data_IF_639999885191
#
_entry.id   IF_639999885191
#
_cell.length_a   1.000
_cell.length_b   1.000
_cell.length_c   1.000
_cell.angle_alpha   90.00
_cell.angle_beta   90.00
_cell.angle_gamma   90.00
#
_symmetry.space_group_name_H-M   'P 1'
#
loop_
_entity.id
_entity.type
_entity.pdbx_description
1 polymer ?
#
# COMPACT_ATOMS: atom_id res chain seq x y z
N UNK A 1 4.64 11.64 -21.01
CA UNK A 1 3.82 10.77 -21.91
C UNK A 1 3.91 9.33 -21.10
N UNK A 2 4.26 9.05 -19.98
CA UNK A 2 4.50 7.73 -19.59
C UNK A 2 3.50 7.26 -18.83
N UNK A 3 2.70 7.78 -18.26
CA UNK A 3 1.76 7.57 -16.92
C UNK A 3 0.48 6.97 -17.30
N UNK A 4 -0.04 6.72 -18.80
CA UNK A 4 -0.90 6.53 -19.24
C UNK A 4 -1.41 4.41 -19.18
N UNK A 5 -0.14 4.15 -18.73
CA UNK A 5 -0.25 2.50 -18.90
C UNK A 5 0.02 1.75 -17.69
N UNK A 6 0.35 2.47 -16.58
CA UNK A 6 0.18 1.78 -15.35
C UNK A 6 -1.08 1.46 -14.84
N UNK A 7 -1.51 -0.05 -15.20
CA UNK A 7 -2.63 -0.46 -14.66
C UNK A 7 -1.91 -0.93 -13.10
N UNK A 8 -2.95 -0.79 -12.02
CA UNK A 8 -3.16 -1.17 -11.18
C UNK A 8 -2.97 -2.21 -10.40
N UNK A 9 -2.29 -3.62 -11.18
CA UNK A 9 -1.99 -4.37 -11.01
C UNK A 9 -0.25 -4.63 -10.98
N UNK A 10 0.52 -3.38 -11.44
CA UNK A 10 1.95 -3.21 -10.81
C UNK A 10 2.23 -3.71 -9.81
N UNK A 11 3.24 -3.71 -8.78
CA UNK A 11 3.44 -4.67 -7.52
C UNK A 11 3.42 -4.05 -6.26
N UNK A 12 2.51 -2.58 -6.29
CA UNK A 12 1.81 -2.04 -5.28
C UNK A 12 1.32 -2.54 -4.41
N UNK A 13 0.13 -3.68 -4.70
CA UNK A 13 -1.24 -4.41 -4.03
C UNK A 13 -0.15 -5.40 -2.98
N UNK A 14 1.21 -5.54 -2.87
CA UNK A 14 2.63 -6.30 -2.57
C UNK A 14 3.04 -5.51 -1.74
N UNK A 15 3.77 -4.69 -2.17
CA UNK A 15 4.91 -3.71 -1.51
C UNK A 15 4.24 -2.88 -0.10
N UNK A 16 3.00 -2.21 -0.88
CA UNK A 16 2.13 -1.47 0.01
C UNK A 16 1.33 -1.77 1.15
N UNK A 17 1.02 -3.57 0.36
CA UNK A 17 -0.10 -4.37 1.85
C UNK A 17 -0.04 -3.79 3.24
N UNK A 18 0.85 -3.24 4.00
CA UNK A 18 0.64 -2.57 5.28
C UNK A 18 0.19 -1.55 5.49
N UNK A 19 0.32 -0.40 4.43
CA UNK A 19 -0.28 0.55 4.24
C UNK A 19 -1.48 0.88 3.54
N UNK A 20 -2.34 0.03 2.50
CA UNK A 20 -3.59 -0.53 2.80
C UNK A 20 -4.40 -1.01 3.75
N UNK A 21 -3.61 -2.17 4.50
CA UNK A 21 -3.47 -2.68 5.79
C UNK A 21 -4.36 -1.90 6.67
N UNK A 22 -3.58 -0.39 6.90
CA UNK A 22 -4.10 0.83 7.83
C UNK A 22 -5.11 1.37 7.46
N UNK A 23 -5.60 1.37 6.04
CA UNK A 23 -6.99 1.80 5.82
C UNK A 23 -7.89 0.51 6.23
N UNK A 24 -7.71 -0.46 5.96
CA UNK A 24 -8.57 -1.32 6.66
C UNK A 24 -8.85 -1.56 8.26
N UNK A 25 -7.69 -1.44 8.84
CA UNK A 25 -7.59 -1.70 10.53
C UNK A 25 -8.83 -0.44 10.98
N UNK A 26 -8.87 0.78 9.95
CA UNK A 26 -10.17 1.95 10.56
C UNK A 26 -11.42 1.64 9.97
N UNK A 27 -11.24 1.02 8.69
CA UNK A 27 -12.65 0.50 7.97
C UNK A 27 -13.37 -0.64 9.40
N UNK A 28 -12.51 -1.33 9.25
CA UNK A 28 -13.11 -2.65 10.28
C UNK A 28 -12.92 -2.05 11.52
N UNK A 29 -12.56 -1.04 12.37
CA UNK A 29 -12.90 -0.38 13.70
C UNK A 29 -14.22 0.13 13.13
N UNK A 30 -14.54 0.98 12.30
CA UNK A 30 -15.69 1.62 11.93
C UNK A 30 -16.85 0.85 11.88
N UNK A 31 -16.41 -0.49 11.23
CA UNK A 31 -17.62 -1.37 10.75
C UNK A 31 -17.96 -1.91 11.70
N UNK A 32 -17.06 -2.57 12.90
CA UNK A 32 -17.17 -2.70 14.06
C UNK A 32 -18.43 -2.46 15.29
N UNK A 33 -17.97 -1.03 14.98
CA UNK A 33 -18.86 0.50 15.91
C UNK A 33 -20.21 0.60 15.46
N UNK A 34 -20.09 0.59 14.14
CA UNK A 34 -21.91 0.74 13.50
C UNK A 34 -22.57 -0.11 13.37
N UNK A 35 -21.98 -1.70 13.58
CA UNK A 35 -22.83 -3.36 13.97
C UNK A 35 -23.16 -3.04 14.80
N UNK A 36 -22.15 -3.08 16.33
CA UNK A 36 -22.73 -3.82 17.21
C UNK A 36 -22.71 -2.19 18.34
N UNK A 37 -22.34 -1.17 18.53
CA UNK A 37 -22.77 -0.22 19.95
C UNK A 37 -24.20 0.26 19.73
N UNK A 38 -25.11 0.33 20.48
CA UNK A 38 -26.34 0.61 21.22
C UNK A 38 -26.03 1.72 21.70
N UNK A 39 -26.49 2.88 21.98
CA UNK A 39 -26.64 4.12 22.48
C UNK A 39 -27.46 4.11 23.99
N UNK A 40 -28.45 3.33 23.64
CA UNK A 40 -29.45 2.49 24.58
C UNK A 40 -29.06 1.53 25.52
N UNK A 41 -27.86 0.87 25.22
CA UNK A 41 -27.77 -0.54 26.06
C UNK A 41 -27.17 0.40 27.49
N UNK A 42 -27.41 -0.97 28.21
CA UNK A 42 -27.19 -0.74 29.91
C UNK A 42 -26.66 -2.10 30.26
N UNK A 43 -25.51 -2.32 30.58
CA UNK A 43 -24.83 -3.03 31.40
C UNK A 43 -24.53 -3.45 32.45
N UNK A 44 -25.68 -3.39 33.11
CA UNK A 44 -25.37 -3.27 34.90
C UNK A 44 -25.81 -1.89 35.20
N UNK A 45 -24.44 -1.46 36.05
CA UNK A 45 -24.39 0.00 36.05
C UNK A 45 -23.36 0.60 35.28
N UNK A 46 -22.98 0.06 34.15
CA UNK A 46 -22.32 0.82 33.46
C UNK A 46 -23.06 1.06 31.81
N UNK A 47 -23.56 2.50 31.40
CA UNK A 47 -23.89 2.50 30.26
C UNK A 47 -22.71 2.10 28.92
N UNK A 48 -23.43 1.61 27.57
CA UNK A 48 -23.74 1.83 26.45
C UNK A 48 -22.47 2.54 26.01
N UNK A 49 -21.68 2.46 24.93
CA UNK A 49 -20.83 3.80 24.05
C UNK A 49 -22.05 4.61 23.55
N UNK A 50 -21.37 5.96 23.77
CA UNK A 50 -22.04 6.44 22.66
C UNK A 50 -21.57 6.25 21.38
N UNK A 51 -22.59 7.23 20.43
CA UNK A 51 -22.09 7.24 18.79
C UNK A 51 -20.76 8.14 18.64
N UNK A 52 -19.99 7.65 17.81
CA UNK A 52 -19.15 8.46 17.75
C UNK A 52 -18.83 10.13 17.18
N UNK A 53 -17.26 10.70 18.05
CA UNK A 53 -17.42 12.02 18.30
C UNK A 53 -17.03 12.34 16.63
N UNK A 54 -16.81 13.79 16.08
CA UNK A 54 -16.07 14.19 14.75
C UNK A 54 -14.60 13.85 15.22
N UNK A 55 -14.73 14.37 16.28
CA UNK A 55 -12.98 14.94 16.50
C UNK A 55 -12.41 13.56 16.92
N UNK A 56 -13.32 12.38 17.33
CA UNK A 56 -12.53 11.14 17.55
C UNK A 56 -11.98 10.09 16.30
N UNK A 57 -12.56 10.66 15.07
CA UNK A 57 -12.44 10.56 13.85
C UNK A 57 -11.27 10.89 12.98
N UNK A 58 -11.34 12.42 13.41
CA UNK A 58 -10.10 13.09 13.55
C UNK A 58 -9.29 12.79 13.88
N UNK A 59 -9.32 12.37 15.18
CA UNK A 59 -7.95 11.46 16.02
C UNK A 59 -7.31 10.23 14.89
N UNK A 60 -8.64 9.51 14.96
CA UNK A 60 -7.91 7.89 14.18
C UNK A 60 -7.63 8.16 12.71
N UNK A 61 -7.81 9.61 11.63
CA UNK A 61 -7.52 9.45 10.59
C UNK A 61 -6.01 10.51 10.53
N UNK A 62 -6.12 11.10 11.08
CA UNK A 62 -4.94 11.54 11.82
C UNK A 62 -3.41 10.60 12.21
N UNK A 63 -4.02 9.80 13.17
CA UNK A 63 -3.31 8.74 14.30
C UNK A 63 -2.72 7.24 12.68
N UNK A 64 -3.55 7.47 11.72
CA UNK A 64 -2.96 6.70 10.33
C UNK A 64 -1.71 7.39 9.08
N UNK A 65 -1.85 8.40 9.60
CA UNK A 65 -0.96 9.33 8.94
C UNK A 65 0.68 9.95 9.29
N UNK A 66 0.40 9.84 10.82
CA UNK A 66 1.44 9.87 11.68
C UNK A 66 2.10 8.35 12.15
N UNK A 67 1.37 7.44 11.60
CA UNK A 67 1.48 5.81 11.64
C UNK A 67 2.60 5.71 11.37
N UNK A 68 2.89 5.96 10.09
CA UNK A 68 3.59 5.37 8.78
C UNK A 68 4.22 6.69 8.13
N UNK A 69 5.66 6.56 7.89
CA UNK A 69 6.24 7.86 6.97
C UNK A 69 6.30 7.72 5.30
N UNK A 70 5.50 6.53 4.96
CA UNK A 70 4.90 6.40 3.56
C UNK A 70 3.75 6.92 3.74
N UNK A 71 3.10 7.34 4.34
CA UNK A 71 1.63 7.32 4.51
C UNK A 71 1.60 9.17 4.05
N UNK A 72 1.26 9.41 2.85
CA UNK A 72 1.00 11.28 2.99
C UNK A 72 -0.30 11.69 3.23
N UNK A 73 -1.58 10.96 3.31
CA UNK A 73 -2.64 11.44 3.30
C UNK A 73 -3.64 10.41 3.56
N UNK A 74 -4.91 10.16 4.75
CA UNK A 74 -5.63 9.25 4.77
C UNK A 74 -6.88 10.20 5.17
N UNK A 75 -8.06 9.53 4.92
CA UNK A 75 -9.12 10.08 4.86
C UNK A 75 -10.65 9.22 5.37
N UNK A 76 -11.45 9.42 6.08
CA UNK A 76 -13.12 8.53 6.09
C UNK A 76 -13.68 9.17 5.72
N UNK A 77 -14.22 9.24 4.43
CA UNK A 77 -15.09 9.48 3.98
C UNK A 77 -16.67 8.92 3.86
N UNK A 78 -17.92 9.57 4.47
CA UNK A 78 -19.05 8.82 4.89
C UNK A 78 -19.96 8.94 4.33
N UNK A 79 -20.91 8.23 3.08
CA UNK A 79 -22.02 8.53 2.53
C UNK A 79 -22.82 9.44 2.90
N UNK A 80 -23.89 9.84 1.81
CA UNK A 80 -24.64 11.33 2.42
C UNK A 80 -26.00 10.61 4.19
N UNK A 81 -26.11 11.73 4.88
CA UNK A 81 -26.74 11.03 6.20
C UNK A 81 -26.01 10.19 7.27
N UNK A 82 -24.75 9.75 6.64
CA UNK A 82 -24.60 8.30 7.43
C UNK A 82 -23.93 8.18 8.86
N UNK A 83 -23.46 9.56 8.50
CA UNK A 83 -22.84 9.45 10.08
C UNK A 83 -23.62 10.41 10.95
N UNK A 84 -24.00 9.87 12.22
CA UNK A 84 -24.38 10.73 13.38
C UNK A 84 -23.36 10.79 14.55
N UNK A 85 -23.84 12.07 14.43
CA UNK A 85 -23.00 12.37 15.96
C UNK A 85 -23.25 12.43 17.38
N UNK A 86 -22.93 11.83 18.06
CA UNK A 86 -23.10 12.05 19.74
C UNK A 86 -23.94 13.43 19.92
N UNK A 87 -25.24 13.44 20.33
CA UNK A 87 -25.61 14.99 20.71
C UNK A 87 -24.69 14.90 22.66
N UNK A 88 -24.75 16.29 22.00
CA UNK A 88 -23.45 17.03 23.25
C UNK A 88 -24.10 17.17 24.21
N UNK A 89 -23.04 16.89 25.68
CA UNK A 89 -23.40 16.33 26.94
C UNK A 89 -24.89 17.04 27.49
N UNK A 90 -24.28 18.28 27.14
CA UNK A 90 -25.53 19.16 27.83
C UNK A 90 -26.51 20.16 26.68
N UNK A 91 -27.35 19.22 25.91
CA UNK A 91 -28.01 19.48 24.75
C UNK A 91 -29.28 19.79 25.35
N UNK A 92 -29.82 21.33 25.33
CA UNK A 92 -31.41 21.29 25.92
C UNK A 92 -32.34 21.65 24.92
N UNK A 93 -31.50 21.62 23.18
CA UNK A 93 -32.39 21.93 22.24
C UNK A 93 -32.96 20.46 21.44
N UNK A 94 -34.15 20.98 21.35
CA UNK A 94 -35.54 19.52 21.03
C UNK A 94 -34.75 19.28 19.87
N UNK A 95 -34.14 20.24 18.61
CA UNK A 95 -33.73 19.56 17.44
C UNK A 95 -32.81 18.25 17.62
N UNK A 96 -31.93 18.24 18.78
CA UNK A 96 -30.72 17.86 18.46
C UNK A 96 -30.89 16.51 19.64
N UNK A 97 -32.35 16.29 19.53
CA UNK A 97 -32.04 15.14 20.87
C UNK A 97 -32.22 13.67 20.55
N UNK A 98 -31.91 13.65 18.88
CA UNK A 98 -32.15 11.94 18.07
C UNK A 98 -30.46 12.11 17.63
N UNK A 99 -29.76 12.86 18.22
CA UNK A 99 -28.36 13.13 17.82
C UNK A 99 -28.09 14.21 16.15
N UNK A 100 -27.14 14.45 15.77
CA UNK A 100 -27.24 15.76 14.25
C UNK A 100 -26.64 14.32 13.74
N UNK A 101 -27.24 14.41 12.37
CA UNK A 101 -26.47 13.66 10.93
C UNK A 101 -26.35 14.58 10.40
N UNK A 102 -25.17 14.37 9.99
CA UNK A 102 -24.35 15.71 8.82
C UNK A 102 -25.18 14.91 7.03
N UNK A 103 -24.70 15.67 6.51
CA UNK A 103 -25.33 15.84 5.37
C UNK A 103 -24.29 14.80 4.84
N UNK A 104 -22.74 15.42 4.91
CA UNK A 104 -21.26 15.21 4.31
C UNK A 104 -20.50 15.35 5.69
N UNK A 105 -19.93 14.31 5.65
CA UNK A 105 -18.44 14.21 6.69
C UNK A 105 -17.40 13.33 6.03
N UNK A 106 -16.24 14.32 6.26
CA UNK A 106 -14.91 13.30 5.43
C UNK A 106 -13.87 14.43 5.96
N UNK A 107 -13.37 13.71 7.18
CA UNK A 107 -12.25 14.20 7.51
C UNK A 107 -11.01 13.30 6.57
N UNK A 108 -10.50 14.40 6.52
CA UNK A 108 -8.77 13.96 5.59
C UNK A 108 -7.99 14.50 6.15
N UNK A 109 -6.81 14.18 6.69
CA UNK A 109 -5.14 14.31 7.55
C UNK A 109 -4.38 14.16 5.93
N UNK A 110 -3.73 15.11 6.21
CA UNK A 110 -2.43 14.49 5.50
C UNK A 110 -1.19 15.75 6.11
N UNK A 111 0.26 14.67 5.81
CA UNK A 111 1.83 14.96 5.95
C UNK A 111 1.99 16.77 5.14
N UNK A 112 2.87 17.48 5.46
CA UNK A 112 3.23 18.25 4.82
C UNK A 112 5.06 18.51 5.46
N UNK A 113 6.19 17.75 4.83
CA UNK A 113 7.17 17.83 4.79
C UNK A 113 8.45 19.29 4.68
N UNK A 114 8.16 20.01 5.69
CA UNK A 114 9.01 21.14 5.32
C UNK A 114 10.53 20.78 5.17
N UNK A 115 10.97 21.29 4.38
CA UNK A 115 12.97 21.14 4.31
C UNK A 115 13.77 21.87 5.37
N UNK A 116 13.23 22.65 5.83
CA UNK A 116 14.12 23.40 6.59
C UNK A 116 14.10 23.15 8.49
N UNK A 117 13.67 22.06 8.64
CA UNK A 117 13.19 21.78 10.42
C UNK A 117 13.60 20.31 10.67
N UNK A 118 13.15 19.66 9.78
CA UNK A 118 13.16 18.22 9.53
C UNK A 118 12.27 17.94 10.48
N UNK A 119 11.10 18.55 11.00
CA UNK A 119 9.69 18.44 11.56
C UNK A 119 8.29 18.20 10.44
N UNK A 120 8.04 17.01 10.68
CA UNK A 120 6.54 16.93 9.62
C UNK A 120 5.17 17.43 10.39
N UNK A 121 4.75 17.89 9.75
CA UNK A 121 3.24 18.96 9.99
C UNK A 121 2.37 18.06 9.78
N UNK A 122 1.49 17.82 10.53
CA UNK A 122 0.38 17.04 9.88
C UNK A 122 -1.11 18.07 10.06
N UNK A 123 -2.11 18.14 9.15
CA UNK A 123 -3.12 18.92 9.29
C UNK A 123 -4.28 18.04 8.88
N UNK A 124 -5.54 18.54 9.05
CA UNK A 124 -6.75 17.67 9.21
C UNK A 124 -7.57 18.73 9.15
N UNK A 125 -8.64 18.16 7.92
CA UNK A 125 -9.94 19.09 7.10
C UNK A 125 -10.86 18.38 7.34
N UNK A 126 -12.49 18.57 7.49
CA UNK A 126 -13.64 17.80 6.60
C UNK A 126 -13.42 18.39 5.64
N UNK A 127 -13.40 17.37 4.46
CA UNK A 127 -13.51 17.21 2.67
C UNK A 127 -15.13 17.22 2.26
N UNK A 128 -15.82 17.57 3.18
CA UNK A 128 -17.93 18.51 2.95
C UNK A 128 -17.54 19.53 2.64
N UNK A 129 -16.43 20.60 2.91
CA UNK A 129 -16.52 21.67 2.83
C UNK A 129 -16.52 22.79 1.51
N UNK A 130 -15.93 21.24 0.69
CA UNK A 130 -15.35 22.02 -0.77
C UNK A 130 -16.68 22.17 -1.73
N UNK A 131 -16.28 22.88 -2.77
CA UNK A 131 -17.16 23.17 -3.89
C UNK A 131 -17.32 21.99 -5.15
N UNK A 132 -16.84 20.44 -4.60
CA UNK A 132 -16.91 19.54 -5.65
C UNK A 132 -17.19 18.86 -4.57
N UNK A 133 -18.44 17.88 -3.93
CA UNK A 133 -18.17 17.08 -2.99
C UNK A 133 -17.45 15.94 -3.54
N UNK A 134 -17.32 14.97 -2.40
CA UNK A 134 -16.32 14.07 -2.60
C UNK A 134 -17.25 12.55 -2.92
N UNK A 135 -18.75 12.46 -2.66
CA UNK A 135 -19.50 11.74 -3.16
C UNK A 135 -19.60 11.51 -4.72
N UNK A 136 -19.02 12.43 -5.25
CA UNK A 136 -19.29 12.63 -6.98
C UNK A 136 -18.45 12.30 -7.74
N UNK A 137 -17.37 11.70 -6.98
CA UNK A 137 -15.93 11.30 -7.36
C UNK A 137 -15.81 9.84 -7.92
N UNK A 138 -15.59 9.39 -9.08
CA UNK A 138 -15.61 8.18 -9.59
C UNK A 138 -15.04 7.08 -8.57
N UNK A 139 -14.12 6.97 -8.21
CA UNK A 139 -13.94 6.05 -7.00
C UNK A 139 -15.18 6.17 -6.01
N UNK A 140 -15.75 6.76 -5.14
CA UNK A 140 -16.46 6.64 -4.11
C UNK A 140 -18.02 6.03 -4.70
N UNK A 141 -18.08 6.86 -6.20
CA UNK A 141 -19.68 5.43 -6.49
C UNK A 141 -19.55 4.67 -6.80
N UNK A 142 -17.87 4.55 -7.62
CA UNK A 142 -17.85 2.99 -8.07
C UNK A 142 -17.41 1.85 -6.76
N UNK A 143 -17.13 2.11 -6.04
CA UNK A 143 -16.95 1.62 -4.15
C UNK A 143 -19.01 1.61 -3.78
N UNK A 144 -19.64 2.63 -3.75
CA UNK A 144 -20.64 2.51 -3.45
C UNK A 144 -21.85 1.68 -4.37
N UNK A 145 -21.36 1.70 -5.28
CA UNK A 145 -22.67 0.47 -6.75
C UNK A 145 -22.11 -0.72 -6.69
N UNK A 146 -20.26 -0.85 -6.17
CA UNK A 146 -19.85 -2.47 -6.08
C UNK A 146 -20.48 -2.86 -4.67
N UNK A 147 -21.20 -2.66 -3.93
CA UNK A 147 -21.61 -2.51 -2.40
C UNK A 147 -22.45 -2.17 -1.95
N UNK A 148 -23.74 -1.90 -3.22
CA UNK A 148 -25.12 -1.53 -3.32
C UNK A 148 -26.29 -2.30 -2.73
N UNK A 149 -25.45 -3.58 -3.06
CA UNK A 149 -26.46 -4.92 -3.40
C UNK A 149 -26.21 -6.13 -2.71
N UNK A 150 -24.69 -6.60 -3.10
CA UNK A 150 -23.83 -7.67 -2.49
C UNK A 150 -23.24 -7.49 -1.44
N UNK A 151 -23.50 -8.17 -0.22
CA UNK A 151 -23.18 -7.99 0.98
C UNK A 151 -21.98 -9.46 1.45
N UNK A 152 -22.23 -10.67 0.13
CA UNK A 152 -21.98 -11.89 0.59
C UNK A 152 -20.61 -12.31 0.61
N UNK A 153 -19.72 -11.42 0.14
CA UNK A 153 -17.94 -11.51 0.40
C UNK A 153 -17.65 -11.02 1.38
N UNK A 154 -18.90 -10.27 2.37
CA UNK A 154 -17.77 -9.58 3.49
C UNK A 154 -17.79 -11.09 4.62
N UNK A 155 -16.76 -10.84 4.83
CA UNK A 155 -16.04 -11.67 6.27
C UNK A 155 -16.36 -11.47 7.41
N UNK A 156 -16.83 -12.31 8.22
CA UNK A 156 -17.57 -12.55 9.60
C UNK A 156 -16.50 -12.75 10.14
N UNK A 157 -16.51 -11.29 11.19
CA UNK A 157 -15.28 -11.38 12.18
C UNK A 157 -16.28 -11.60 13.27
N UNK A 158 -15.33 -11.86 14.57
CA UNK A 158 -15.94 -12.59 15.79
C UNK A 158 -14.60 -12.11 16.90
N UNK A 159 -15.50 -11.55 17.76
CA UNK A 159 -14.47 -10.61 19.06
C UNK A 159 -15.39 -11.46 20.33
N UNK A 160 -14.52 -12.20 21.19
CA UNK A 160 -14.90 -12.78 22.35
C UNK A 160 -14.23 -12.53 22.92
N UNK A 161 -14.72 -10.80 23.38
CA UNK A 161 -13.94 -10.11 24.78
C UNK A 161 -14.82 -10.59 26.10
N UNK A 162 -13.89 -10.29 26.80
CA UNK A 162 -13.88 -10.72 28.61
C UNK A 162 -13.74 -9.60 29.26
N UNK A 163 -14.50 -9.48 29.95
CA UNK A 163 -14.60 -8.01 30.71
C UNK A 163 -14.31 -8.30 32.37
N UNK A 164 -13.42 -7.64 33.37
CA UNK A 164 -13.84 -7.89 34.38
C UNK A 164 -14.86 -7.68 34.98
N UNK A 165 -14.98 -8.56 36.45
CA UNK A 165 -16.22 -8.74 36.89
C UNK A 165 -16.63 -7.73 37.89
N UNK A 166 -15.26 -7.08 38.66
CA UNK A 166 -15.23 -5.97 40.03
C UNK A 166 -14.18 -5.25 38.69
N UNK A 167 -14.13 -3.80 40.04
CA UNK A 167 -13.25 -3.47 39.52
C UNK A 167 -11.64 -3.73 40.34
N UNK A 168 -11.52 -4.18 41.66
CA UNK A 168 -10.32 -5.31 41.47
C UNK A 168 -9.86 -6.13 40.61
N UNK A 169 -10.94 -6.67 39.45
CA UNK A 169 -10.25 -7.32 38.58
C UNK A 169 -10.14 -8.85 39.06
N UNK A 170 -11.34 -9.35 39.88
CA UNK A 170 -11.27 -10.75 40.84
C UNK A 170 -11.20 -11.76 39.78
N UNK A 171 -12.07 -11.49 38.77
CA UNK A 171 -12.35 -12.44 37.61
C UNK A 171 -12.81 -12.24 36.38
N UNK A 172 -12.44 -12.88 35.34
CA UNK A 172 -13.50 -12.42 34.06
C UNK A 172 -14.35 -13.38 33.77
N UNK A 173 -15.21 -12.32 33.08
CA UNK A 173 -16.94 -12.97 32.67
C UNK A 173 -16.95 -12.07 31.49
N UNK A 174 -17.64 -13.59 31.21
CA UNK A 174 -18.09 -12.82 29.39
C UNK A 174 -18.99 -12.05 29.38
N UNK A 175 -18.15 -10.94 28.05
CA UNK A 175 -19.87 -9.63 27.95
C UNK A 175 -20.92 -9.79 27.65
N UNK A 176 -22.22 -9.46 27.83
CA UNK A 176 -22.97 -9.84 27.75
C UNK A 176 -23.49 -10.29 26.53
N UNK A 177 -22.81 -9.28 25.54
CA UNK A 177 -22.99 -9.80 24.08
C UNK A 177 -21.93 -11.11 22.75
N UNK A 178 -22.17 -11.75 23.99
CA UNK A 178 -20.88 -12.74 23.66
C UNK A 178 -21.65 -13.94 22.67
N UNK A 179 -20.65 -14.25 21.59
CA UNK A 179 -19.97 -13.40 21.06
C UNK A 179 -20.32 -12.32 20.33
N UNK A 180 -19.58 -11.24 20.26
CA UNK A 180 -19.80 -9.86 19.50
C UNK A 180 -19.47 -10.28 17.89
N UNK A 181 -19.97 -9.95 16.99
CA UNK A 181 -19.60 -10.68 15.65
C UNK A 181 -20.24 -9.19 14.20
N UNK A 182 -19.38 -8.95 13.42
CA UNK A 182 -19.28 -8.24 12.47
C UNK A 182 -18.85 -8.27 11.13
N UNK A 183 -19.67 -7.83 10.11
CA UNK A 183 -19.38 -8.21 8.55
C UNK A 183 -18.69 -7.05 8.34
N UNK A 184 -17.09 -7.44 7.57
CA UNK A 184 -16.37 -6.38 7.18
C UNK A 184 -15.45 -6.59 6.01
N UNK A 185 -15.41 -5.92 5.20
CA UNK A 185 -14.07 -5.96 3.97
C UNK A 185 -12.75 -6.90 4.45
N UNK A 186 -12.55 -7.90 3.83
CA UNK A 186 -11.25 -7.96 3.36
C UNK A 186 -9.97 -7.25 2.66
N UNK A 187 -8.83 -7.49 2.29
CA UNK A 187 -7.57 -6.84 2.22
C UNK A 187 -8.26 -6.73 0.52
N UNK A 188 -8.85 -7.77 0.08
CA UNK A 188 -8.71 -8.20 -1.15
C UNK A 188 -10.37 -7.72 -1.73
N UNK A 189 -11.03 -7.21 -1.14
CA UNK A 189 -12.27 -6.36 -1.41
C UNK A 189 -12.01 -4.86 -1.24
N UNK A 190 -10.98 -4.28 -0.93
CA UNK A 190 -10.40 -2.69 -1.22
C UNK A 190 -9.90 -3.02 -2.62
N UNK A 191 -9.67 -1.82 -2.92
CA UNK A 191 -8.82 -1.29 -4.48
C UNK A 191 -7.73 -0.76 -3.98
N UNK A 192 -6.42 -0.54 -4.65
CA UNK A 192 -5.67 0.52 -5.05
C UNK A 192 -6.13 0.95 -6.47
N UNK A 193 -6.37 2.35 -6.35
CA UNK A 193 -6.45 3.15 -7.84
C UNK A 193 -5.20 3.77 -7.98
N UNK A 194 -5.73 4.10 -9.56
CA UNK A 194 -3.97 4.06 -10.33
C UNK A 194 -3.60 5.26 -10.08
N UNK A 195 -1.89 5.36 -10.19
CA UNK A 195 -1.30 6.48 -9.82
C UNK A 195 -2.09 7.59 -10.46
N UNK A 196 -2.04 8.74 -9.45
CA UNK A 196 -2.33 9.81 -9.55
C UNK A 196 -1.85 11.70 -9.15
N UNK A 197 -1.39 12.28 -9.44
CA UNK A 197 -0.97 13.19 -9.44
C UNK A 197 -1.70 14.18 -8.57
N UNK A 198 -1.61 14.16 -6.98
CA UNK A 198 -2.76 15.28 -6.57
C UNK A 198 -1.91 16.07 -6.70
N UNK A 199 -3.04 17.53 -7.17
CA UNK A 199 -3.02 19.20 -7.18
C UNK A 199 -3.48 19.94 -6.05
N UNK A 200 -4.37 19.47 -4.81
CA UNK A 200 -4.59 20.39 -4.14
C UNK A 200 -4.79 21.23 -3.77
N UNK A 201 -3.34 21.44 -3.56
CA UNK A 201 -2.72 22.44 -2.82
C UNK A 201 -2.27 21.76 -1.21
N UNK A 202 -2.92 20.50 -1.18
CA UNK A 202 -2.63 19.44 -0.15
C UNK A 202 -1.55 19.39 0.11
N UNK A 203 -1.58 18.20 -0.98
CA UNK A 203 -0.02 17.25 -1.33
C UNK A 203 -0.08 17.56 -2.43
N UNK A 204 0.97 17.51 -2.80
CA UNK A 204 1.55 18.02 -4.22
C UNK A 204 2.84 16.54 -4.68
N UNK A 205 2.46 15.86 -4.83
CA UNK A 205 3.07 14.18 -5.05
C UNK A 205 2.21 13.48 -5.93
N UNK A 206 2.96 12.30 -6.39
CA UNK A 206 2.52 11.39 -7.42
C UNK A 206 2.16 10.28 -6.50
N UNK A 207 0.63 9.84 -6.06
CA UNK A 207 0.45 9.06 -4.88
C UNK A 207 -0.53 7.77 -5.29
N UNK A 208 -0.75 6.58 -4.87
CA UNK A 208 -1.63 5.52 -5.20
C UNK A 208 -2.38 5.59 -3.47
N UNK A 209 -3.66 5.08 -4.18
CA UNK A 209 -4.38 5.64 -3.33
C UNK A 209 -5.25 3.99 -2.82
N UNK A 210 -5.17 3.94 -1.79
CA UNK A 210 -6.19 2.47 -1.20
C UNK A 210 -7.48 2.65 -0.51
N UNK A 211 -8.37 2.22 -0.73
CA UNK A 211 -9.82 2.24 -0.80
C UNK A 211 -10.03 1.04 -0.11
N UNK A 212 -10.85 1.48 1.73
CA UNK A 212 -11.17 0.29 2.11
C UNK A 212 -13.07 0.52 2.18
N UNK A 213 -13.92 -0.08 2.02
CA UNK A 213 -14.93 0.15 2.37
C UNK A 213 -15.49 -0.03 3.95
N UNK A 214 -16.27 0.55 4.14
CA UNK A 214 -16.84 0.78 5.46
C UNK A 214 -18.46 0.10 5.58
N UNK A 215 -18.76 -0.84 6.50
CA UNK A 215 -20.69 -0.98 6.58
C UNK A 215 -20.64 -0.43 7.84
N UNK A 216 -22.59 -0.59 7.93
CA UNK A 216 -23.02 -0.40 9.26
C UNK A 216 -24.29 -1.36 9.31
N UNK A 217 -25.09 -0.63 9.67
CA UNK A 217 -25.96 -1.41 10.22
C UNK A 217 -27.50 -0.22 9.77
N UNK A 218 -28.50 -0.63 9.05
CA UNK A 218 -29.62 0.36 8.68
C UNK A 218 -30.11 1.12 9.98
N UNK A 219 -30.93 2.23 10.21
CA UNK A 219 -31.53 2.77 11.26
C UNK A 219 -32.59 1.65 12.07
N UNK A 220 -32.72 0.72 11.11
CA UNK A 220 -33.80 -0.01 11.99
C UNK A 220 -33.15 -1.22 12.66
N UNK A 221 -32.04 -1.30 12.45
CA UNK A 221 -30.52 -2.41 12.47
C UNK A 221 -30.86 -4.17 12.45
N UNK A 222 -31.50 -3.65 11.45
CA UNK A 222 -32.58 -5.30 10.22
C UNK A 222 -31.08 -5.55 9.09
N UNK A 223 -30.48 -4.72 8.69
CA UNK A 223 -29.45 -4.38 7.27
C UNK A 223 -28.47 -3.77 7.01
N UNK A 224 -27.41 -5.00 6.59
CA UNK A 224 -26.53 -4.41 6.31
C UNK A 224 -26.42 -3.17 5.57
N UNK A 225 -25.24 -2.23 5.41
CA UNK A 225 -25.41 -0.93 4.63
C UNK A 225 -24.10 -0.44 4.38
N UNK A 226 -24.00 -0.13 3.08
CA UNK A 226 -22.37 1.00 3.15
C UNK A 226 -22.70 1.68 3.57
N UNK A 227 -21.55 2.31 4.59
CA UNK A 227 -21.24 4.02 5.42
C UNK A 227 -20.46 4.63 4.77
N UNK A 228 -19.44 4.57 3.82
CA UNK A 228 -18.20 5.14 3.45
C UNK A 228 -17.44 4.14 2.98
N UNK A 229 -16.01 5.11 2.84
CA UNK A 229 -14.96 4.98 2.20
C UNK A 229 -13.79 5.10 3.12
N UNK A 230 -12.68 4.24 3.54
CA UNK A 230 -11.72 5.26 4.29
C UNK A 230 -10.60 4.99 2.96
N UNK A 231 -9.95 6.02 2.92
CA UNK A 231 -8.53 5.92 1.93
C UNK A 231 -7.51 6.16 3.01
N UNK A 232 -6.32 5.77 1.88
CA UNK A 232 -4.59 5.86 2.91
C UNK A 232 -4.00 6.45 0.90
N UNK A 233 -3.15 7.31 1.41
CA UNK A 233 -2.61 7.64 0.16
C UNK A 233 -1.26 7.66 0.43
N UNK A 234 -0.70 6.81 -0.64
CA UNK A 234 1.01 6.56 -0.19
C UNK A 234 2.17 7.11 -1.18
N UNK A 235 3.07 7.70 -1.25
CA UNK A 235 3.63 8.17 -1.91
C UNK A 235 4.64 7.11 -3.01
N UNK A 236 4.01 7.64 -4.61
CA UNK A 236 4.66 6.53 -5.13
C UNK A 236 6.09 6.25 -5.56
N UNK A 237 6.98 7.34 -5.23
CA UNK A 237 8.64 7.17 -4.88
C UNK A 237 9.06 6.18 -3.65
N UNK A 238 7.88 5.76 -2.95
CA UNK A 238 8.14 4.25 -2.48
C UNK A 238 8.27 2.99 -2.86
N UNK A 239 7.50 3.17 -3.97
CA UNK A 239 7.38 1.64 -5.01
C UNK A 239 8.89 1.54 -5.64
N UNK A 240 9.14 0.30 -5.02
CA UNK A 240 10.28 -0.41 -6.37
C UNK A 240 10.15 -0.87 -7.79
N UNK A 241 10.36 -0.44 -8.50
CA UNK A 241 9.91 -0.81 -9.89
C UNK A 241 11.18 -2.16 -10.00
N UNK A 242 10.38 -3.06 -10.94
CA UNK A 242 11.07 -3.91 -11.62
C UNK A 242 11.35 -3.90 -13.22
N UNK A 243 12.36 -3.72 -13.70
CA UNK A 243 12.69 -3.71 -14.84
C UNK A 243 12.66 -4.94 -15.93
N UNK A 244 13.38 -5.68 -14.93
CA UNK A 244 13.47 -6.75 -15.69
C UNK A 244 13.13 -8.15 -16.40
N UNK A 245 13.49 -8.24 -17.41
CA UNK A 245 12.14 -9.51 -17.79
C UNK A 245 11.20 -10.87 -16.95
N UNK A 246 10.31 -10.55 -17.18
CA UNK A 246 9.09 -11.38 -17.21
C UNK A 246 8.26 -11.99 -17.92
N UNK A 247 7.17 -12.81 -17.25
CA UNK A 247 6.77 -13.18 -18.00
C UNK A 247 5.24 -12.84 -18.97
N UNK A 248 4.95 -12.96 -19.80
CA UNK A 248 3.80 -11.74 -21.15
C UNK A 248 2.91 -11.47 -19.37
N UNK A 249 2.10 -12.87 -19.06
CA UNK A 249 1.14 -12.54 -17.96
C UNK A 249 1.50 -11.37 -16.42
N UNK A 250 2.85 -11.86 -16.35
CA UNK A 250 2.92 -10.75 -14.94
C UNK A 250 2.35 -9.46 -15.34
N UNK A 251 1.88 -8.71 -14.43
CA UNK A 251 0.90 -7.30 -15.10
C UNK A 251 2.55 -6.60 -14.41
N UNK A 252 3.38 -5.92 -15.04
CA UNK A 252 4.22 -5.21 -14.56
C UNK A 252 4.25 -4.41 -16.03
N UNK A 253 4.00 -3.19 -15.41
CA UNK A 253 4.69 -1.49 -16.65
C UNK A 253 5.81 -1.62 -16.92
N UNK A 254 6.89 -2.07 -16.46
CA UNK A 254 8.31 -2.24 -16.34
C UNK A 254 9.30 -2.80 -17.09
N UNK A 255 8.26 -3.86 -16.80
CA UNK A 255 9.07 -5.35 -17.62
C UNK A 255 9.96 -4.90 -18.86
N UNK A 256 10.72 -6.05 -18.71
CA UNK A 256 11.69 -5.72 -20.28
C UNK A 256 12.03 -4.19 -20.50
N UNK A 257 12.70 -3.68 -19.52
CA UNK A 257 13.26 -2.22 -19.86
C UNK A 257 14.07 -2.19 -19.20
N UNK A 258 14.76 -2.88 -18.72
CA UNK A 258 16.37 -3.72 -18.53
C UNK A 258 17.21 -3.50 -19.20
N UNK A 259 18.25 -3.06 -19.39
CA UNK A 259 19.97 -2.71 -20.14
C UNK A 259 20.67 -3.78 -20.27
N UNK A 260 20.55 -4.68 -19.31
CA UNK A 260 21.27 -5.74 -19.35
C UNK A 260 21.71 -6.05 -20.97
N UNK A 261 22.75 -6.91 -21.00
CA UNK A 261 23.25 -7.52 -22.49
C UNK A 261 23.24 -9.04 -22.44
N UNK A 262 21.45 -9.23 -22.76
CA UNK A 262 20.97 -10.38 -22.78
C UNK A 262 21.77 -11.59 -23.21
N UNK A 263 22.78 -11.13 -23.94
CA UNK A 263 23.35 -12.56 -24.90
C UNK A 263 24.26 -13.26 -23.80
N UNK A 264 25.29 -12.20 -22.98
CA UNK A 264 25.80 -12.60 -22.44
C UNK A 264 25.84 -12.05 -20.39
N UNK A 265 24.75 -12.20 -20.65
CA UNK A 265 23.58 -11.33 -19.06
C UNK A 265 22.42 -11.97 -18.48
N UNK A 266 22.57 -11.85 -18.03
CA UNK A 266 20.43 -12.09 -16.71
C UNK A 266 20.51 -10.83 -15.98
N UNK A 267 19.23 -10.40 -16.37
CA UNK A 267 18.65 -9.35 -14.98
C UNK A 267 18.22 -9.99 -13.50
N UNK A 268 18.65 -9.21 -12.91
CA UNK A 268 17.97 -9.46 -11.42
C UNK A 268 17.48 -7.86 -10.56
N UNK A 269 16.37 -8.31 -10.24
CA UNK A 269 15.56 -7.06 -9.55
C UNK A 269 16.03 -6.57 -8.37
N UNK A 270 16.44 -6.06 -8.18
CA UNK A 270 16.53 -5.09 -6.65
C UNK A 270 15.70 -4.28 -5.89
N UNK A 271 15.57 -4.78 -4.16
CA UNK A 271 14.46 -4.20 -3.82
C UNK A 271 15.09 -2.88 -2.78
N UNK A 272 14.27 -2.14 -2.86
CA UNK A 272 14.84 -0.52 -2.03
C UNK A 272 15.77 0.54 -2.71
N UNK A 273 15.17 0.39 -4.23
CA UNK A 273 15.79 0.89 -5.05
C UNK A 273 15.05 2.41 -5.86
N UNK A 274 13.69 1.96 -4.76
CA UNK A 274 12.37 3.18 -5.05
C UNK A 274 12.00 3.16 -6.02
N UNK A 275 11.22 4.22 -6.85
CA UNK A 275 10.63 5.12 -8.02
C UNK A 275 12.18 5.20 -8.78
N UNK A 276 12.88 4.43 -8.88
CA UNK A 276 14.19 5.04 -9.97
C UNK A 276 14.47 3.97 -11.02
N UNK A 277 14.84 4.40 -12.37
CA UNK A 277 15.58 3.30 -13.11
C UNK A 277 16.79 2.83 -12.50
N UNK A 278 17.15 1.80 -13.19
CA UNK A 278 18.26 1.34 -12.60
C UNK A 278 18.47 0.23 -11.33
N UNK A 279 16.78 0.13 -10.55
CA UNK A 279 16.49 -0.95 -9.55
C UNK A 279 17.27 -2.68 -10.10
N UNK A 280 17.81 -3.05 -10.68
CA UNK A 280 18.40 -3.95 -11.25
C UNK A 280 19.86 -4.48 -11.00
N UNK A 281 20.88 -5.16 -11.19
CA UNK A 281 21.78 -5.98 -11.21
C UNK A 281 21.81 -7.12 -12.74
N UNK A 282 23.22 -6.32 -13.73
CA UNK A 282 23.23 -7.18 -14.48
C UNK A 282 24.42 -8.45 -14.09
N UNK A 283 23.76 -9.81 -14.39
CA UNK A 283 24.90 -10.67 -13.59
C UNK A 283 25.38 -11.70 -15.18
N UNK A 284 26.52 -12.58 -15.41
CA UNK A 284 26.67 -13.08 -16.04
C UNK A 284 26.33 -14.48 -16.03
N UNK A 285 25.91 -14.43 -17.36
CA UNK A 285 25.23 -16.14 -17.58
C UNK A 285 27.02 -17.11 -17.56
N UNK A 286 26.62 -18.45 -16.79
CA UNK A 286 27.13 -19.62 -17.21
C UNK A 286 28.17 -19.51 -18.55
N UNK A 287 29.35 -19.88 -18.09
CA UNK A 287 30.59 -19.33 -19.42
C UNK A 287 30.60 -18.16 -20.15
N UNK A 288 29.88 -17.51 -19.37
CA UNK A 288 30.97 -15.85 -19.57
C UNK A 288 31.30 -15.62 -17.80
N UNK A 289 31.88 -14.18 -17.94
CA UNK A 289 32.88 -13.55 -16.84
C UNK A 289 32.80 -12.22 -16.80
N UNK A 290 32.63 -11.71 -15.25
CA UNK A 290 32.95 -10.14 -15.24
C UNK A 290 34.03 -9.85 -15.86
N UNK A 291 34.13 -9.05 -16.62
CA UNK A 291 35.74 -8.74 -16.94
C UNK A 291 36.39 -7.63 -16.03
N UNK A 292 35.98 -7.24 -15.08
CA UNK A 292 36.56 -6.18 -14.66
C UNK A 292 37.13 -6.64 -13.35
N UNK A 293 38.41 -6.05 -12.62
CA UNK A 293 38.82 -6.32 -10.92
C UNK A 293 38.20 -5.70 -10.09
N UNK A 294 37.03 -5.46 -9.89
CA UNK A 294 36.18 -4.87 -8.62
C UNK A 294 36.05 -5.86 -8.10
N UNK A 295 35.26 -5.39 -6.90
CA UNK A 295 34.93 -6.02 -5.17
C UNK A 295 33.32 -6.79 -5.53
N UNK A 296 32.92 -6.21 -7.42
CA UNK A 296 31.37 -6.37 -7.43
C UNK A 296 32.06 -7.80 -8.46
N UNK A 297 30.50 -8.37 -8.68
CA UNK A 297 30.60 -9.63 -9.99
C UNK A 297 29.93 -9.12 -10.91
N UNK A 298 28.86 -8.29 -10.43
CA UNK A 298 27.72 -7.94 -11.60
C UNK A 298 28.16 -6.48 -12.18
N UNK A 299 26.82 -5.90 -12.83
CA UNK A 299 26.99 -4.29 -13.32
C UNK A 299 25.38 -3.86 -13.02
N UNK A 300 25.82 -2.53 -12.47
CA UNK A 300 24.60 -1.99 -11.43
C UNK A 300 24.04 -1.12 -12.45
N UNK A 301 22.41 -1.83 -12.37
CA UNK A 301 21.46 -1.31 -13.33
C UNK A 301 21.66 0.17 -13.46
N UNK A 302 22.20 1.08 -12.24
CA UNK A 302 21.87 2.55 -12.26
C UNK A 302 22.88 3.01 -13.49
N UNK A 303 24.21 2.44 -13.56
CA UNK A 303 25.51 2.82 -14.13
C UNK A 303 25.16 2.58 -15.35
N UNK A 304 24.31 0.98 -15.73
CA UNK A 304 23.71 0.88 -16.81
C UNK A 304 22.61 1.57 -18.01
N UNK A 305 22.21 2.65 -17.34
CA UNK A 305 20.86 3.34 -17.59
C UNK A 305 21.60 4.99 -17.58
N UNK A 306 22.36 4.75 -16.76
CA UNK A 306 23.27 6.00 -16.77
C UNK A 306 24.30 6.27 -18.68
N UNK A 307 24.77 5.25 -18.70
CA UNK A 307 25.99 4.78 -20.01
C UNK A 307 24.75 4.60 -21.13
N UNK A 308 23.91 3.81 -21.21
CA UNK A 308 22.73 3.75 -22.17
C UNK A 308 22.13 5.38 -22.20
N UNK A 309 21.90 6.10 -21.33
CA UNK A 309 21.47 7.74 -21.45
C UNK A 309 22.39 8.28 -22.14
N UNK A 310 24.04 8.21 -22.01
CA UNK A 310 24.72 9.05 -22.80
C UNK A 310 25.25 8.49 -24.01
N UNK A 311 24.68 7.71 -24.59
CA UNK A 311 24.65 6.60 -25.47
C UNK A 311 23.86 7.34 -26.80
N UNK A 312 22.82 7.49 -25.94
CA UNK A 312 21.45 8.20 -26.68
C UNK A 312 21.44 9.53 -26.80
N UNK A 313 22.27 10.06 -25.80
CA UNK A 313 22.72 11.32 -26.41
C UNK A 313 23.75 11.56 -27.41
N UNK A 314 24.31 10.67 -27.95
CA UNK A 314 25.92 11.14 -28.95
C UNK A 314 27.04 11.31 -27.49
N UNK A 315 27.02 11.25 -26.07
CA UNK A 315 28.31 11.56 -25.80
C UNK A 315 28.81 10.22 -25.68
N UNK A 316 30.51 10.29 -25.01
CA UNK A 316 31.39 9.64 -24.82
C UNK A 316 31.12 8.83 -23.92
N UNK A 317 30.88 7.52 -24.16
CA UNK A 317 30.18 6.25 -22.95
C UNK A 317 30.56 5.03 -23.49
N UNK A 318 30.28 4.21 -21.97
CA UNK A 318 30.90 3.11 -21.88
C UNK A 318 29.98 1.36 -21.67
N UNK A 319 28.72 2.06 -22.31
CA UNK A 319 27.70 0.95 -22.56
C UNK A 319 28.20 -0.16 -23.12
N UNK A 320 28.85 -0.17 -24.13
CA UNK A 320 29.03 -1.47 -25.01
C UNK A 320 30.25 -1.96 -24.31
N UNK A 321 31.00 -1.82 -23.33
CA UNK A 321 31.99 -2.28 -22.67
C UNK A 321 31.55 -2.68 -21.49
N UNK A 322 29.90 -2.99 -21.21
CA UNK A 322 29.37 -3.11 -19.75
C UNK A 322 28.76 -4.57 -19.97
N UNK A 323 29.45 -5.50 -20.51
CA UNK A 323 29.38 -6.85 -20.86
C UNK A 323 30.41 -7.82 -20.88
N UNK A 324 29.90 -8.90 -20.75
CA UNK A 324 30.46 -10.03 -20.01
C UNK A 324 31.01 -10.71 -21.00
N UNK A 325 32.08 -10.87 -20.48
CA UNK A 325 33.32 -12.13 -21.69
C UNK A 325 33.67 -12.88 -22.02
N UNK A 326 33.71 -14.13 -22.54
CA UNK A 326 33.65 -15.28 -22.76
C UNK A 326 34.64 -15.71 -21.34
N UNK A 327 34.10 -16.59 -20.24
CA UNK A 327 34.95 -17.41 -19.76
C UNK A 327 36.23 -17.57 -20.09
N UNK A 328 37.06 -17.36 -20.14
CA UNK A 328 38.45 -18.32 -20.20
C UNK A 328 38.31 -19.75 -19.77
N UNK A 329 37.83 -20.69 -20.82
CA UNK A 329 38.04 -22.12 -20.42
C UNK A 329 39.76 -22.23 -19.96
N UNK A 330 40.11 -22.57 -18.87
CA UNK A 330 41.30 -22.84 -18.46
C UNK A 330 41.93 -23.69 -19.75
N UNK A 331 42.71 -23.20 -20.30
CA UNK A 331 43.46 -23.85 -21.24
C UNK A 331 44.12 -24.80 -20.77
N UNK A 332 43.53 -26.05 -21.70
CA UNK A 332 44.10 -27.20 -21.36
C UNK A 332 45.66 -27.13 -21.90
N UNK A 333 46.65 -26.76 -21.18
CA UNK A 333 48.38 -26.09 -21.21
C UNK A 333 48.42 -28.03 -21.44
N UNK A 334 47.54 -28.52 -22.24
CA UNK A 334 48.50 -30.00 -22.76
C UNK A 334 49.95 -29.54 -22.89
N UNK A 335 51.10 -29.48 -22.14
CA UNK A 335 52.54 -29.63 -21.64
C UNK A 335 52.91 -30.65 -23.16
N UNK A 336 53.25 -30.41 -24.24
CA UNK A 336 53.89 -31.07 -24.68
C UNK A 336 54.75 -32.09 -24.38
N UNK A 337 55.90 -31.82 -23.59
CA UNK A 337 56.85 -32.77 -23.50
C UNK A 337 55.88 -34.14 -22.21
N UNK A 338 54.57 -33.86 -21.57
CA UNK A 338 53.40 -34.68 -20.86
C UNK A 338 53.02 -35.69 -21.83
N UNK A 339 52.69 -35.36 -23.25
CA UNK A 339 52.22 -35.79 -24.23
C UNK A 339 53.48 -36.47 -24.65
N UNK A 340 54.16 -36.60 -25.22
CA UNK A 340 55.60 -36.78 -25.66
C UNK A 340 56.20 -38.14 -24.63
N UNK A 341 56.15 -37.33 -23.47
CA UNK A 341 56.72 -38.88 -21.79
C UNK A 341 55.84 -39.85 -22.42
N UNK A 342 54.53 -39.74 -22.16
CA UNK A 342 53.34 -40.64 -22.35
C UNK A 342 53.51 -41.34 -23.24
N UNK A 343 53.96 -40.97 -24.49
CA UNK A 343 54.12 -41.81 -26.10
C UNK A 343 55.24 -42.18 -26.16
N UNK A 344 56.36 -42.37 -25.51
CA UNK A 344 57.72 -42.57 -25.47
C UNK A 344 57.22 -44.33 -24.72
N UNK A 345 56.50 -43.77 -23.13
CA UNK A 345 56.66 -44.56 -22.19
C UNK A 345 55.79 -45.67 -22.68
N UNK A 346 54.59 -45.58 -23.95
CA UNK A 346 53.85 -46.94 -24.12
C UNK A 346 54.72 -47.33 -25.51
N UNK A 347 55.87 -46.76 -26.06
CA UNK A 347 56.74 -47.62 -27.15
C UNK A 347 57.97 -48.19 -26.48
N UNK A 348 57.89 -48.26 -25.33
CA UNK A 348 58.93 -48.82 -24.33
C UNK A 348 58.39 -50.26 -23.59
N UNK A 349 57.16 -50.29 -23.52
CA UNK A 349 56.42 -51.73 -23.19
C UNK A 349 56.05 -52.54 -24.54
#
# INVERSE_FOLDING_TARGET
MFVCFISSHTGVERQFEAQGRTALRLAHFLSNFMQNVDEYGEFGDLKGDRRLNETQIFAEVIANVMGDFKILGSGAFFDRYTFRMSPPVNNTDPRFVNGITREFFGPYAWRHSTAQAGLDFFNALDFSGFKKFYTDEPWFQNMKARWATNFYDLKKFTAKPMIRSDYNGTSLIRFEYYPITFRAATYEDGEWLRPQFKCDGRVSDWVVTYLAPIFGKNDLKTRLEFKGVVTVDVKLDYLDINQCPSSFYAANAFKNTARCDYESQYCVALEGKRFNTGGYKCECRQGYEYPFNDLAWFFDGQTMEQEYGKLQRGEPNRYHTLRCRIGGASSVAASLVLVVAMAVMQLLV
#
